data_IF_154193546777
#
_entry.id   IF_154193546777
#
_cell.length_a   1.000
_cell.length_b   1.000
_cell.length_c   1.000
_cell.angle_alpha   90.00
_cell.angle_beta   90.00
_cell.angle_gamma   90.00
#
_symmetry.space_group_name_H-M   'P 1'
#
loop_
_entity.id
_entity.type
_entity.pdbx_description
1 polymer ?
#
# COMPACT_ATOMS: atom_id res chain seq x y z
N UNK A 1 -42.27 -31.76 43.16
CA UNK A 1 -42.44 -31.88 41.74
C UNK A 1 -40.74 -32.28 41.75
N UNK A 2 -40.52 -33.64 41.20
CA UNK A 2 -39.42 -34.29 40.82
C UNK A 2 -39.50 -33.83 39.48
N UNK A 3 -38.49 -32.97 39.24
CA UNK A 3 -37.52 -32.55 38.52
C UNK A 3 -37.05 -33.55 37.24
N UNK A 4 -37.58 -33.59 36.14
CA UNK A 4 -37.52 -35.10 35.31
C UNK A 4 -35.77 -34.84 34.48
N UNK A 5 -35.24 -35.94 34.55
CA UNK A 5 -34.15 -35.85 33.42
C UNK A 5 -34.29 -34.94 31.86
N UNK A 6 -35.61 -34.81 31.66
CA UNK A 6 -36.17 -34.23 30.25
C UNK A 6 -36.04 -32.36 30.95
N UNK A 7 -36.43 -32.23 31.96
CA UNK A 7 -36.61 -30.84 32.54
C UNK A 7 -35.46 -30.36 32.29
N UNK A 8 -34.39 -31.18 33.10
CA UNK A 8 -33.19 -30.95 33.24
C UNK A 8 -32.23 -30.64 32.00
N UNK A 9 -32.41 -31.30 30.90
CA UNK A 9 -31.94 -31.43 29.23
C UNK A 9 -32.19 -30.38 28.54
N UNK A 10 -33.43 -29.88 28.85
CA UNK A 10 -34.30 -27.98 28.64
C UNK A 10 -33.58 -27.30 29.26
N UNK A 11 -33.58 -27.13 30.17
CA UNK A 11 -32.97 -26.02 31.15
C UNK A 11 -31.38 -25.65 30.50
N UNK A 12 -30.47 -26.70 30.40
CA UNK A 12 -29.10 -27.16 30.14
C UNK A 12 -29.27 -26.26 28.17
N UNK A 13 -29.85 -26.80 27.76
CA UNK A 13 -29.94 -26.26 25.82
C UNK A 13 -30.22 -24.58 26.13
N UNK A 14 -30.91 -24.57 27.42
CA UNK A 14 -31.84 -23.12 26.70
C UNK A 14 -29.97 -22.06 27.98
N UNK A 15 -29.59 -23.03 28.69
CA UNK A 15 -28.76 -22.28 29.23
C UNK A 15 -27.36 -22.25 28.35
N UNK A 16 -27.35 -22.93 27.38
CA UNK A 16 -26.50 -23.03 25.95
C UNK A 16 -26.21 -22.03 25.08
N UNK A 17 -27.65 -21.74 24.50
CA UNK A 17 -28.27 -20.93 23.18
C UNK A 17 -28.41 -19.80 24.28
N UNK A 18 -28.73 -19.40 25.09
CA UNK A 18 -28.35 -18.23 26.08
C UNK A 18 -27.09 -17.71 25.98
N UNK A 19 -26.27 -18.32 26.39
CA UNK A 19 -24.79 -18.34 26.32
C UNK A 19 -24.18 -17.99 24.93
N UNK A 20 -24.33 -18.55 23.99
CA UNK A 20 -24.15 -18.75 22.51
C UNK A 20 -24.57 -16.87 22.08
N UNK A 21 -25.86 -16.68 22.20
CA UNK A 21 -26.47 -14.99 22.09
C UNK A 21 -25.88 -14.21 23.08
N UNK A 22 -25.41 -14.38 23.94
CA UNK A 22 -24.93 -13.41 25.42
C UNK A 22 -23.47 -12.79 24.69
N UNK A 23 -22.99 -14.00 24.02
CA UNK A 23 -21.25 -14.25 23.76
C UNK A 23 -21.57 -13.35 22.38
N UNK A 24 -22.44 -13.58 21.25
CA UNK A 24 -22.50 -13.05 20.08
C UNK A 24 -22.71 -11.50 20.48
N UNK A 25 -23.86 -11.36 21.24
CA UNK A 25 -24.00 -9.67 21.30
C UNK A 25 -22.81 -8.73 22.40
N UNK A 26 -21.99 -9.49 23.47
CA UNK A 26 -21.05 -9.11 23.64
C UNK A 26 -19.78 -8.98 22.94
N UNK A 27 -19.54 -9.88 21.72
CA UNK A 27 -18.89 -9.19 20.55
C UNK A 27 -19.43 -8.14 19.70
N UNK A 28 -20.73 -7.96 19.81
CA UNK A 28 -21.03 -6.82 18.78
C UNK A 28 -21.06 -5.57 19.81
N UNK A 29 -21.15 -5.32 20.52
CA UNK A 29 -20.74 -4.62 22.00
C UNK A 29 -20.03 -3.74 22.23
N UNK A 30 -18.68 -4.42 21.81
CA UNK A 30 -17.49 -3.89 22.19
C UNK A 30 -16.92 -3.13 20.80
N UNK A 31 -17.71 -2.98 19.76
CA UNK A 31 -17.20 -1.88 18.89
C UNK A 31 -18.09 -0.84 19.05
N UNK A 32 -18.17 0.18 20.35
CA UNK A 32 -18.95 1.85 20.05
C UNK A 32 -17.35 2.47 20.36
N UNK A 33 -16.40 2.36 19.41
CA UNK A 33 -15.38 3.80 19.03
C UNK A 33 -16.46 5.03 18.74
N UNK A 34 -16.73 5.62 19.67
CA UNK A 34 -17.51 7.08 19.49
C UNK A 34 -16.21 8.06 19.06
N UNK A 35 -16.54 8.37 17.61
CA UNK A 35 -15.68 8.93 16.58
C UNK A 35 -16.89 10.58 17.50
N UNK A 36 -15.87 11.19 18.16
CA UNK A 36 -16.80 12.57 18.59
C UNK A 36 -15.81 13.74 17.96
N UNK A 37 -16.63 13.69 16.56
CA UNK A 37 -16.61 14.73 15.58
C UNK A 37 -16.63 16.05 16.57
N UNK A 38 -15.91 16.24 17.00
CA UNK A 38 -16.08 17.85 17.01
C UNK A 38 -15.56 19.09 15.76
N UNK A 39 -16.93 19.42 15.41
CA UNK A 39 -16.90 20.13 14.47
C UNK A 39 -17.30 21.54 14.96
N UNK A 40 -16.04 22.11 15.16
CA UNK A 40 -15.82 23.42 15.80
C UNK A 40 -17.04 24.58 15.50
N UNK A 41 -17.79 25.22 16.13
CA UNK A 41 -18.57 26.31 15.71
C UNK A 41 -17.74 27.52 15.55
N UNK A 42 -17.42 27.60 14.80
CA UNK A 42 -16.84 28.78 14.31
C UNK A 42 -16.92 28.91 13.01
N UNK A 43 -17.88 28.46 12.35
CA UNK A 43 -18.50 28.57 10.63
C UNK A 43 -20.02 29.97 11.17
N UNK A 44 -20.23 29.86 12.74
CA UNK A 44 -21.44 31.28 12.33
C UNK A 44 -21.37 32.41 12.59
N UNK A 45 -20.47 33.05 12.42
CA UNK A 45 -20.03 34.72 12.51
C UNK A 45 -19.70 34.83 11.26
N UNK A 46 -20.21 34.97 10.14
CA UNK A 46 -19.83 36.02 9.05
C UNK A 46 -20.61 37.03 8.82
N UNK A 47 -20.63 37.99 8.94
CA UNK A 47 -21.54 39.47 8.83
C UNK A 47 -22.06 39.15 6.98
N UNK A 48 -23.44 39.11 7.32
CA UNK A 48 -24.08 39.09 5.91
C UNK A 48 -23.37 40.44 5.00
N UNK A 49 -22.75 40.35 4.40
CA UNK A 49 -21.96 41.23 3.62
C UNK A 49 -22.80 41.58 2.17
N UNK A 50 -23.52 42.06 2.01
CA UNK A 50 -24.74 42.19 0.64
C UNK A 50 -23.96 43.52 -0.17
N UNK A 51 -23.05 42.93 -0.85
CA UNK A 51 -21.86 43.67 -1.67
C UNK A 51 -21.33 43.00 -3.41
N UNK A 52 -22.39 43.43 -4.04
CA UNK A 52 -21.35 43.54 -5.62
C UNK A 52 -20.92 41.74 -6.58
N UNK A 53 -21.80 41.74 -7.22
CA UNK A 53 -21.51 40.51 -8.18
C UNK A 53 -21.12 41.31 -9.52
N UNK A 54 -19.90 41.78 -8.83
CA UNK A 54 -19.32 43.06 -10.79
C UNK A 54 -17.79 42.75 -10.49
N UNK A 55 -17.40 41.17 -10.65
CA UNK A 55 -15.80 41.36 -10.32
C UNK A 55 -15.39 40.03 -11.16
N UNK A 56 -16.30 39.55 -12.26
CA UNK A 56 -15.96 38.66 -12.77
C UNK A 56 -15.82 39.43 -14.40
N UNK A 57 -15.09 40.83 -14.59
CA UNK A 57 -14.93 40.62 -15.89
C UNK A 57 -14.95 39.45 -17.07
N UNK A 58 -15.47 39.68 -18.16
CA UNK A 58 -15.50 38.40 -19.13
C UNK A 58 -14.11 38.00 -19.76
N UNK A 59 -14.53 36.22 -19.88
CA UNK A 59 -12.85 35.96 -20.17
C UNK A 59 -12.28 36.37 -21.58
N UNK A 60 -10.88 36.77 -21.34
CA UNK A 60 -10.43 37.11 -22.73
C UNK A 60 -10.20 35.82 -22.90
N UNK A 61 -10.12 35.66 -24.45
CA UNK A 61 -10.06 34.30 -25.25
C UNK A 61 -8.77 34.60 -25.68
N UNK A 62 -7.60 33.25 -25.11
CA UNK A 62 -6.73 33.66 -25.78
C UNK A 62 -6.65 33.05 -27.27
N UNK A 63 -5.77 33.98 -28.42
CA UNK A 63 -5.41 33.72 -29.53
C UNK A 63 -4.62 32.29 -29.72
N UNK A 64 -5.10 31.11 -29.90
CA UNK A 64 -4.68 30.22 -30.73
C UNK A 64 -3.95 29.68 -32.03
N UNK A 65 -2.72 30.85 -32.39
CA UNK A 65 -2.44 30.99 -33.07
C UNK A 65 -1.38 31.35 -32.84
N UNK A 66 -0.25 31.02 -32.57
CA UNK A 66 1.64 30.88 -32.82
C UNK A 66 2.30 30.37 -32.41
N UNK A 67 2.54 29.22 -33.74
CA UNK A 67 3.45 27.93 -33.40
C UNK A 67 4.71 28.69 -33.37
N UNK A 68 5.38 28.24 -31.79
CA UNK A 68 6.96 28.41 -31.81
C UNK A 68 7.54 27.89 -33.23
N UNK A 69 8.58 29.36 -33.56
CA UNK A 69 9.64 29.05 -34.38
C UNK A 69 10.51 28.26 -33.65
N UNK A 70 10.74 27.24 -34.14
CA UNK A 70 12.03 26.64 -33.54
C UNK A 70 13.55 27.32 -34.75
N UNK A 71 14.20 28.00 -33.65
CA UNK A 71 15.42 28.28 -34.18
C UNK A 71 16.49 27.77 -34.65
N UNK A 72 16.85 27.28 -35.38
CA UNK A 72 17.70 25.84 -35.72
C UNK A 72 19.10 26.14 -35.54
N UNK A 73 19.82 27.33 -34.72
CA UNK A 73 21.23 27.75 -34.53
C UNK A 73 21.27 27.39 -33.20
N UNK A 74 20.34 27.45 -32.13
CA UNK A 74 21.36 26.25 -30.73
C UNK A 74 21.50 25.13 -30.71
N UNK A 75 21.29 24.57 -31.58
CA UNK A 75 22.13 22.54 -31.63
C UNK A 75 23.70 22.83 -31.35
N UNK A 76 23.67 21.97 -29.44
CA UNK A 76 25.34 21.53 -29.89
C UNK A 76 25.94 20.64 -30.80
N UNK A 77 27.09 20.77 -31.51
CA UNK A 77 27.67 20.38 -32.69
C UNK A 77 28.34 18.67 -31.79
N UNK A 78 27.49 17.65 -31.82
CA UNK A 78 28.66 16.46 -31.34
C UNK A 78 29.11 16.00 -32.51
N UNK A 79 30.40 15.72 -32.25
CA UNK A 79 31.02 15.29 -33.38
C UNK A 79 31.48 13.97 -33.25
N UNK A 80 30.77 12.74 -34.18
CA UNK A 80 30.67 11.35 -33.73
C UNK A 80 32.27 10.81 -35.33
N UNK A 81 32.83 10.21 -34.79
CA UNK A 81 34.49 9.78 -35.69
C UNK A 81 33.53 8.99 -36.80
N UNK A 82 33.73 9.59 -37.83
CA UNK A 82 33.54 8.15 -38.86
C UNK A 82 34.12 6.59 -38.87
N UNK A 83 33.29 5.94 -39.25
CA UNK A 83 34.38 4.64 -39.94
C UNK A 83 33.60 4.51 -41.19
N UNK A 84 34.51 4.35 -42.13
CA UNK A 84 34.51 3.78 -43.42
C UNK A 84 33.47 2.60 -43.97
N UNK A 85 32.74 2.53 -44.63
CA UNK A 85 32.47 0.93 -45.29
C UNK A 85 33.65 0.63 -46.80
N UNK A 86 33.84 -0.35 -46.72
CA UNK A 86 34.13 -0.92 -47.89
C UNK A 86 33.77 -2.71 -48.16
N UNK A 87 33.19 -2.45 -49.00
CA UNK A 87 32.57 -3.34 -50.28
C UNK A 87 33.90 -4.13 -50.94
N UNK A 88 33.08 -5.45 -51.36
CA UNK A 88 33.82 -7.07 -51.26
C UNK A 88 34.85 -7.17 -52.30
N UNK A 89 35.56 -8.05 -52.05
CA UNK A 89 36.01 -9.10 -53.54
C UNK A 89 36.69 -10.24 -52.93
N UNK A 90 36.45 -11.43 -53.67
CA UNK A 90 36.62 -12.89 -53.63
C UNK A 90 37.86 -13.22 -54.02
N UNK A 91 38.41 -14.37 -53.65
CA UNK A 91 38.88 -16.18 -54.03
C UNK A 91 39.53 -16.87 -53.09
N UNK A 92 39.04 -18.03 -52.86
CA UNK A 92 39.21 -19.12 -52.86
C UNK A 92 40.22 -19.80 -52.33
N UNK A 93 40.14 -20.99 -51.80
CA UNK A 93 40.41 -22.50 -51.65
C UNK A 93 40.83 -23.28 -50.43
N UNK A 94 39.82 -24.50 -50.38
CA UNK A 94 39.92 -25.49 -49.69
C UNK A 94 40.40 -25.49 -48.24
N UNK A 95 40.05 -26.28 -46.80
CA UNK A 95 39.33 -27.50 -46.71
C UNK A 95 38.74 -27.71 -45.28
N UNK A 96 37.80 -28.98 -44.91
CA UNK A 96 37.22 -29.35 -43.69
C UNK A 96 36.58 -28.56 -43.03
N UNK A 97 35.18 -29.27 -42.78
CA UNK A 97 34.27 -29.06 -41.82
C UNK A 97 34.10 -30.22 -40.72
N UNK A 98 33.35 -30.44 -39.89
CA UNK A 98 32.36 -29.18 -39.17
C UNK A 98 32.91 -29.71 -37.42
N UNK A 99 33.26 -28.69 -36.75
CA UNK A 99 32.65 -29.23 -35.05
C UNK A 99 31.68 -28.19 -34.20
N UNK A 100 30.22 -28.56 -34.15
CA UNK A 100 29.33 -27.83 -33.69
C UNK A 100 29.68 -27.37 -32.01
N UNK A 101 29.66 -25.76 -31.56
CA UNK A 101 29.89 -25.43 -30.67
C UNK A 101 28.92 -24.90 -29.88
N UNK A 102 27.95 -25.43 -29.33
CA UNK A 102 27.03 -25.22 -27.89
C UNK A 102 27.83 -24.43 -26.85
N UNK A 103 27.22 -23.42 -26.28
CA UNK A 103 27.28 -22.91 -24.86
C UNK A 103 27.58 -23.81 -23.61
N UNK A 104 28.63 -24.12 -22.86
CA UNK A 104 28.13 -25.37 -22.10
C UNK A 104 27.45 -24.39 -20.57
N UNK A 105 27.13 -25.48 -20.09
CA UNK A 105 25.88 -24.81 -18.75
C UNK A 105 27.50 -25.67 -17.81
N UNK A 106 27.51 -25.16 -16.98
CA UNK A 106 28.45 -25.02 -15.54
C UNK A 106 28.13 -26.09 -14.89
N UNK A 107 28.40 -27.13 -15.14
CA UNK A 107 28.31 -28.26 -13.61
C UNK A 107 29.06 -28.01 -12.38
N UNK A 108 29.00 -27.47 -11.29
CA UNK A 108 29.39 -27.75 -9.98
C UNK A 108 29.63 -29.18 -9.38
N UNK A 109 30.39 -30.29 -9.71
CA UNK A 109 30.92 -31.23 -8.70
C UNK A 109 31.20 -30.96 -7.15
N UNK A 110 30.44 -31.17 -6.24
CA UNK A 110 31.46 -31.12 -5.03
C UNK A 110 31.44 -32.43 -4.36
N UNK A 111 32.30 -32.97 -4.37
CA UNK A 111 32.50 -34.57 -3.86
C UNK A 111 32.20 -34.64 -2.41
N UNK A 112 31.25 -35.79 -2.32
CA UNK A 112 31.23 -35.86 -0.87
C UNK A 112 32.52 -36.64 -0.12
N UNK A 113 33.06 -36.59 0.98
CA UNK A 113 33.87 -36.93 2.11
C UNK A 113 33.54 -36.69 3.25
N UNK A 114 33.41 -37.71 4.46
CA UNK A 114 33.56 -38.26 5.77
C UNK A 114 33.08 -37.31 6.82
N UNK A 115 31.94 -37.32 7.27
CA UNK A 115 31.31 -37.08 8.69
C UNK A 115 32.05 -37.63 10.08
N UNK A 116 31.95 -37.72 10.90
CA UNK A 116 32.81 -38.36 12.07
C UNK A 116 31.37 -38.39 12.79
N UNK A 117 31.14 -40.03 13.10
CA UNK A 117 30.23 -40.56 14.01
C UNK A 117 30.89 -39.83 15.66
N UNK A 118 29.18 -39.73 15.78
CA UNK A 118 29.09 -39.71 17.21
C UNK A 118 28.03 -40.35 18.09
N UNK A 119 28.28 -41.83 18.40
CA UNK A 119 27.28 -43.01 18.81
C UNK A 119 26.51 -42.44 20.23
N UNK A 120 25.10 -43.18 20.10
CA UNK A 120 23.97 -43.78 20.81
C UNK A 120 24.24 -42.57 22.23
N UNK A 121 23.24 -41.70 22.76
CA UNK A 121 22.95 -41.31 23.92
C UNK A 121 21.63 -41.10 24.45
N UNK A 122 20.50 -42.27 24.51
CA UNK A 122 19.37 -42.27 25.01
C UNK A 122 19.04 -41.25 26.16
N UNK A 123 18.57 -39.53 26.10
CA UNK A 123 18.27 -38.89 27.11
C UNK A 123 16.81 -38.45 26.87
N UNK A 124 16.34 -39.02 28.52
CA UNK A 124 14.46 -38.84 28.51
C UNK A 124 14.12 -37.66 28.23
N UNK A 125 13.42 -37.41 27.96
CA UNK A 125 12.74 -35.78 27.95
C UNK A 125 11.40 -36.42 28.98
N UNK A 126 11.21 -35.77 29.89
CA UNK A 126 10.17 -35.13 30.94
C UNK A 126 9.35 -34.18 30.45
N UNK A 127 8.10 -34.64 30.16
CA UNK A 127 7.37 -33.51 29.92
C UNK A 127 7.00 -32.87 31.47
N UNK A 128 7.17 -31.31 31.23
CA UNK A 128 7.29 -30.60 32.56
C UNK A 128 6.34 -29.19 31.95
N UNK A 129 4.84 -29.10 31.63
CA UNK A 129 4.17 -28.49 31.15
C UNK A 129 3.69 -27.31 32.54
N UNK A 130 4.67 -26.61 32.03
CA UNK A 130 4.76 -25.13 33.37
C UNK A 130 4.84 -23.84 33.24
N UNK A 131 4.11 -23.18 32.66
CA UNK A 131 4.26 -21.74 32.17
C UNK A 131 5.30 -21.01 32.13
N UNK A 132 5.21 -20.13 31.14
CA UNK A 132 5.41 -19.04 30.79
C UNK A 132 5.08 -18.13 29.74
N UNK A 133 3.95 -17.92 29.90
CA UNK A 133 3.13 -16.63 28.89
C UNK A 133 4.48 -15.25 29.29
N UNK A 134 5.11 -15.32 28.39
CA UNK A 134 5.93 -14.03 28.23
C UNK A 134 4.40 -12.89 27.57
N UNK A 135 4.39 -12.16 27.94
CA UNK A 135 3.47 -11.12 27.27
C UNK A 135 4.29 -10.32 26.07
N UNK A 136 3.69 -10.55 24.89
CA UNK A 136 4.21 -10.10 23.56
C UNK A 136 4.38 -8.89 24.09
N UNK A 137 5.35 -8.07 24.36
CA UNK A 137 5.22 -6.32 24.31
C UNK A 137 4.69 -6.14 23.04
N UNK A 138 3.29 -5.57 22.90
CA UNK A 138 2.62 -4.59 21.55
C UNK A 138 3.17 -3.65 21.51
N UNK A 139 4.39 -3.10 21.26
CA UNK A 139 5.17 -2.07 20.29
C UNK A 139 3.77 -0.92 19.31
N UNK A 140 2.90 -0.91 20.34
CA UNK A 140 1.82 0.23 19.25
C UNK A 140 1.59 1.25 19.99
N UNK A 141 2.35 1.84 20.33
CA UNK A 141 2.55 3.34 20.73
C UNK A 141 2.61 4.38 19.79
N UNK A 142 1.92 4.31 18.58
CA UNK A 142 2.14 4.98 17.26
C UNK A 142 1.55 6.49 18.14
N UNK A 143 1.97 7.66 17.76
CA UNK A 143 1.64 8.79 18.61
C UNK A 143 0.49 9.01 17.64
N UNK A 144 -0.17 9.92 17.70
CA UNK A 144 -1.85 10.24 17.45
C UNK A 144 -1.69 10.91 16.04
N UNK A 145 -1.69 10.67 14.52
CA UNK A 145 -1.34 11.60 13.84
C UNK A 145 -1.81 12.64 13.66
N UNK A 146 -1.15 13.56 14.10
CA UNK A 146 -1.50 15.27 13.83
C UNK A 146 -1.85 15.57 12.28
N UNK A 147 -1.26 14.99 11.48
CA UNK A 147 -1.15 15.21 9.46
C UNK A 147 -1.40 13.76 9.19
N UNK A 148 -2.80 14.03 8.12
CA UNK A 148 -2.87 12.59 7.37
C UNK A 148 -2.55 13.03 5.68
N UNK A 149 -2.06 12.73 4.91
CA UNK A 149 -2.18 12.84 3.42
C UNK A 149 -2.87 11.49 3.07
N UNK A 150 -3.87 11.69 2.08
CA UNK A 150 -4.34 10.66 1.55
C UNK A 150 -4.35 10.70 -0.41
N UNK A 151 -4.35 9.50 -0.82
CA UNK A 151 -4.30 9.74 -2.71
C UNK A 151 -5.03 8.34 -2.61
N UNK A 152 -6.57 8.69 -3.31
CA UNK A 152 -7.20 8.02 -3.49
C UNK A 152 -7.20 7.22 -5.20
N UNK A 153 -7.17 5.95 -5.56
CA UNK A 153 -7.06 5.25 -6.24
C UNK A 153 -8.99 5.12 -7.30
N UNK A 154 -9.47 5.67 -8.05
CA UNK A 154 -10.66 5.27 -8.58
C UNK A 154 -10.48 4.52 -9.86
N UNK A 155 -11.73 3.34 -9.90
CA UNK A 155 -12.15 2.74 -11.16
C UNK A 155 -12.76 3.48 -12.01
N UNK A 156 -12.33 3.00 -13.59
CA UNK A 156 -13.01 4.48 -14.62
C UNK A 156 -13.72 3.28 -14.75
N UNK A 157 -14.39 1.89 -14.50
CA UNK A 157 -15.27 1.37 -15.22
C UNK A 157 -16.19 1.26 -13.61
N UNK A 158 -17.36 1.36 -14.72
CA UNK A 158 -18.47 1.45 -13.90
C UNK A 158 -18.50 -0.31 -12.95
N UNK A 159 -17.76 -1.42 -13.53
CA UNK A 159 -18.10 -2.61 -12.39
C UNK A 159 -17.12 -2.08 -11.40
N UNK A 160 -16.44 -1.04 -11.52
CA UNK A 160 -14.88 -1.30 -10.67
C UNK A 160 -14.14 -2.40 -10.63
N UNK A 161 -13.23 -2.41 -8.98
CA UNK A 161 -12.17 -3.16 -9.00
C UNK A 161 -12.47 -4.49 -8.59
N UNK A 162 -12.39 -5.57 -9.62
CA UNK A 162 -12.36 -6.37 -8.89
C UNK A 162 -11.38 -7.15 -8.16
N UNK A 163 -11.75 -7.96 -6.86
CA UNK A 163 -11.60 -8.31 -5.80
C UNK A 163 -9.83 -9.29 -6.20
N UNK A 164 -10.20 -9.99 -6.63
CA UNK A 164 -8.55 -10.46 -7.26
C UNK A 164 -7.19 -10.08 -7.42
N UNK A 165 -7.75 -9.33 -8.75
CA UNK A 165 -6.91 -8.66 -8.95
C UNK A 165 -6.41 -7.47 -8.29
N UNK A 166 -7.51 -6.91 -7.77
CA UNK A 166 -6.83 -6.03 -6.82
C UNK A 166 -5.99 -6.58 -5.72
N UNK A 167 -6.59 -7.61 -5.04
CA UNK A 167 -5.64 -7.80 -4.34
C UNK A 167 -4.10 -8.39 -4.55
N UNK A 168 -4.03 -9.33 -5.72
CA UNK A 168 -2.35 -9.31 -6.10
C UNK A 168 -2.02 -8.26 -6.27
N UNK A 169 -2.31 -7.30 -7.01
CA UNK A 169 -1.47 -6.04 -7.19
C UNK A 169 -1.02 -4.99 -5.67
N UNK A 170 -1.89 -5.20 -4.38
CA UNK A 170 -2.04 -4.95 -3.38
C UNK A 170 -0.72 -5.75 -2.86
N UNK A 171 -0.60 -7.34 -2.87
CA UNK A 171 0.44 -7.54 -2.39
C UNK A 171 1.73 -7.63 -2.81
N UNK A 172 1.74 -7.67 -4.59
CA UNK A 172 2.78 -7.05 -5.26
C UNK A 172 3.43 -5.94 -5.01
N UNK A 173 2.67 -4.78 -4.58
CA UNK A 173 3.24 -3.68 -4.22
C UNK A 173 3.43 -3.84 -2.21
N UNK A 174 3.64 -5.13 -1.86
CA UNK A 174 3.80 -5.81 -0.91
C UNK A 174 3.33 -4.96 0.57
N UNK A 175 2.09 -4.47 0.19
CA UNK A 175 1.16 -4.31 1.90
C UNK A 175 0.44 -5.42 1.90
N UNK A 176 0.04 -5.79 3.30
CA UNK A 176 -0.06 -7.01 4.02
C UNK A 176 -1.49 -6.25 4.42
N UNK A 177 -2.35 -7.34 4.61
CA UNK A 177 -3.44 -7.47 5.14
C UNK A 177 -3.20 -7.35 7.04
N UNK A 178 -3.94 -6.48 7.59
CA UNK A 178 -3.74 -6.45 9.25
C UNK A 178 -4.65 -5.96 10.07
N UNK A 179 -4.36 -4.76 11.08
CA UNK A 179 -5.12 -4.61 11.91
C UNK A 179 -6.58 -4.01 11.14
N UNK A 180 -7.66 -3.52 11.90
CA UNK A 180 -9.09 -3.15 11.02
C UNK A 180 -9.17 -3.41 9.26
N UNK A 181 -8.94 -4.58 9.41
CA UNK A 181 -9.32 -5.26 8.14
C UNK A 181 -9.16 -4.74 7.20
N UNK A 182 -7.72 -3.87 7.02
CA UNK A 182 -7.23 -3.51 5.87
C UNK A 182 -6.01 -3.78 5.56
N UNK A 183 -4.98 -3.30 4.54
CA UNK A 183 -4.13 -3.22 3.87
C UNK A 183 -2.84 -2.19 4.47
N UNK A 184 -1.75 -2.70 5.25
CA UNK A 184 -0.53 -1.96 5.52
C UNK A 184 0.93 -2.25 5.03
N UNK A 185 1.30 -1.32 4.46
CA UNK A 185 2.74 -1.35 4.33
C UNK A 185 3.52 -1.57 5.22
N UNK A 186 4.59 -2.45 5.24
CA UNK A 186 5.35 -2.27 6.31
C UNK A 186 6.80 -2.19 5.89
N UNK A 187 8.00 -1.59 6.75
CA UNK A 187 9.36 -1.43 6.33
C UNK A 187 9.88 -2.22 5.40
N UNK A 188 9.63 -3.88 5.64
CA UNK A 188 9.95 -4.87 5.18
C UNK A 188 8.99 -5.44 4.51
N UNK A 189 8.96 -6.07 2.98
CA UNK A 189 8.44 -6.80 2.21
C UNK A 189 7.30 -8.23 2.87
N UNK A 190 8.10 -8.45 4.13
CA UNK A 190 7.48 -9.58 4.48
C UNK A 190 6.49 -9.13 5.49
N UNK A 191 6.11 -8.04 6.00
CA UNK A 191 5.12 -7.16 6.59
C UNK A 191 5.91 -7.23 8.17
N UNK A 192 7.15 -7.07 8.32
CA UNK A 192 8.40 -6.85 9.77
C UNK A 192 8.58 -5.26 9.88
N UNK A 193 8.20 -4.85 10.86
CA UNK A 193 8.63 -3.09 11.14
C UNK A 193 7.49 -2.32 11.19
N UNK A 194 7.83 -1.39 11.27
CA UNK A 194 6.87 0.13 11.57
C UNK A 194 6.13 0.22 10.19
N UNK A 195 4.93 0.08 10.15
CA UNK A 195 3.78 0.71 9.20
C UNK A 195 4.39 2.05 8.46
N UNK A 196 4.50 2.08 7.49
CA UNK A 196 4.89 2.83 6.40
C UNK A 196 3.44 4.00 6.12
N UNK A 197 2.59 3.42 5.61
CA UNK A 197 1.20 3.38 5.20
C UNK A 197 0.16 2.36 5.22
N UNK A 198 -1.03 3.24 4.82
CA UNK A 198 -2.08 2.31 5.27
C UNK A 198 -3.28 2.18 3.66
N UNK A 199 -3.75 1.30 3.66
CA UNK A 199 -4.59 1.27 2.40
C UNK A 199 -6.23 0.84 3.12
N UNK A 200 -7.15 1.81 2.65
CA UNK A 200 -8.56 1.28 2.98
C UNK A 200 -9.59 1.18 1.62
N UNK A 201 -10.60 0.60 1.65
CA UNK A 201 -11.76 0.69 0.52
C UNK A 201 -11.96 2.21 0.99
N UNK A 202 -12.16 2.76 -0.60
CA UNK A 202 -12.90 3.99 -0.11
C UNK A 202 -14.76 3.93 -0.21
N UNK A 203 -15.22 2.51 -0.04
CA UNK A 203 -16.88 2.19 0.58
C UNK A 203 -16.55 2.31 1.56
N UNK A 204 -17.92 2.58 2.39
CA UNK A 204 -18.09 2.08 3.96
C UNK A 204 -18.58 0.82 4.07
N UNK A 205 -17.54 0.09 5.19
CA UNK A 205 -16.98 0.27 6.31
C UNK A 205 -15.88 0.76 5.79
N UNK A 206 -15.25 0.72 4.90
CA UNK A 206 -13.51 0.82 4.67
C UNK A 206 -12.41 0.09 4.44
N UNK A 207 -13.50 -1.79 4.43
CA UNK A 207 -12.45 -2.69 5.22
C UNK A 207 -12.84 -3.46 3.89
N UNK A 208 -11.63 -4.79 3.95
CA UNK A 208 -11.71 -5.81 3.24
C UNK A 208 -12.20 -6.98 3.47
N UNK A 209 -12.76 -7.48 2.94
CA UNK A 209 -13.09 -9.20 3.48
C UNK A 209 -13.06 -10.02 2.61
N UNK A 210 -11.74 -10.46 3.39
CA UNK A 210 -10.90 -12.00 2.66
C UNK A 210 -11.62 -13.13 1.81
N UNK A 211 -12.47 -13.42 2.90
CA UNK A 211 -13.07 -14.57 2.65
C UNK A 211 -14.20 -14.58 1.34
N UNK A 212 -14.85 -13.52 1.16
CA UNK A 212 -15.81 -12.90 -0.11
C UNK A 212 -14.75 -12.18 -1.66
N UNK A 213 -13.67 -12.48 -1.37
CA UNK A 213 -12.93 -11.62 -2.28
C UNK A 213 -12.56 -12.02 -3.97
N UNK A 214 -13.65 -12.75 -3.91
CA UNK A 214 -14.00 -13.40 -4.96
C UNK A 214 -15.25 -12.96 -5.88
N UNK A 215 -16.26 -12.12 -5.09
CA UNK A 215 -17.31 -11.76 -5.45
C UNK A 215 -16.94 -9.93 -4.95
N UNK A 216 -15.92 -10.13 -4.79
CA UNK A 216 -15.57 -8.52 -4.26
C UNK A 216 -15.51 -7.57 -5.13
N UNK A 217 -15.73 -6.42 -5.51
CA UNK A 217 -15.73 -5.60 -6.23
C UNK A 217 -15.54 -3.84 -5.54
N UNK A 218 -14.53 -3.12 -5.76
CA UNK A 218 -15.09 -1.54 -4.90
C UNK A 218 -14.36 -1.04 -5.87
N UNK A 219 -15.59 0.34 -6.24
CA UNK A 219 -15.48 1.41 -7.13
C UNK A 219 -14.12 1.76 -6.67
N UNK A 220 -13.25 2.54 -5.43
CA UNK A 220 -11.89 2.40 -5.19
C UNK A 220 -11.26 2.40 -3.78
N UNK A 221 -9.96 2.69 -3.78
CA UNK A 221 -9.63 2.62 -2.81
C UNK A 221 -8.35 3.77 -2.30
N UNK A 222 -7.89 3.30 -0.98
CA UNK A 222 -7.46 5.24 -0.85
C UNK A 222 -6.39 4.47 0.07
N UNK A 223 -5.05 5.32 -0.23
CA UNK A 223 -3.71 4.74 0.52
C UNK A 223 -3.75 6.56 1.23
N UNK A 224 -3.30 5.83 2.64
CA UNK A 224 -3.20 7.34 3.40
C UNK A 224 -1.97 6.62 4.38
N UNK A 225 -1.16 8.45 4.96
CA UNK A 225 0.20 8.05 5.67
C UNK A 225 -0.09 9.39 6.61
N UNK A 226 -0.02 8.58 7.72
CA UNK A 226 -0.02 9.75 9.22
C UNK A 226 1.00 10.04 9.41
N UNK A 227 0.84 11.46 9.75
CA UNK A 227 2.15 11.81 10.33
C UNK A 227 1.97 12.44 11.96
N UNK A 228 2.90 12.28 12.97
CA UNK A 228 4.33 11.58 12.61
C UNK A 228 4.23 10.31 12.93
N UNK A 229 4.80 9.45 11.39
CA UNK A 229 4.42 8.44 11.27
C UNK A 229 5.75 7.75 11.21
N UNK A 230 6.17 6.76 10.13
CA UNK A 230 7.63 6.12 10.15
C UNK A 230 8.63 7.19 10.29
N UNK A 231 9.94 6.46 10.64
CA UNK A 231 11.23 7.09 10.64
C UNK A 231 11.79 8.15 9.59
N UNK A 232 10.83 7.71 8.47
CA UNK A 232 11.80 7.91 7.42
C UNK A 232 10.12 8.68 6.22
N UNK A 233 9.45 9.61 6.61
CA UNK A 233 8.12 9.65 6.06
C UNK A 233 8.02 10.37 4.48
N UNK A 234 8.98 10.68 3.90
CA UNK A 234 9.45 11.37 2.59
C UNK A 234 9.48 9.87 1.80
N UNK A 235 10.41 9.11 2.10
CA UNK A 235 10.54 7.70 1.69
C UNK A 235 9.20 6.78 1.62
N UNK A 236 8.40 6.62 2.33
CA UNK A 236 7.39 6.56 3.01
C UNK A 236 6.22 6.95 1.81
N UNK A 237 5.91 8.06 1.78
CA UNK A 237 5.44 8.96 0.82
C UNK A 237 5.77 8.54 -0.47
N UNK A 238 6.90 8.26 -0.83
CA UNK A 238 7.68 8.14 -2.52
C UNK A 238 7.01 6.45 -2.84
N UNK A 239 7.17 5.60 -2.23
CA UNK A 239 6.78 4.29 -1.99
C UNK A 239 5.31 4.22 -2.25
N UNK A 240 4.63 5.13 -0.93
CA UNK A 240 3.20 5.58 -1.81
C UNK A 240 2.51 5.65 -2.80
N UNK A 241 3.21 6.65 -2.87
CA UNK A 241 2.78 7.28 -4.92
C UNK A 241 3.07 6.04 -5.74
N UNK A 242 4.50 5.65 -5.43
CA UNK A 242 4.69 4.46 -6.85
C UNK A 242 3.71 3.11 -6.12
N UNK A 243 3.32 3.09 -5.60
CA UNK A 243 2.23 1.82 -5.19
C UNK A 243 0.84 2.09 -6.12
N UNK A 244 0.16 3.27 -5.67
CA UNK A 244 -0.88 3.72 -6.27
C UNK A 244 -0.60 4.00 -7.95
N UNK A 245 0.35 4.46 -8.17
CA UNK A 245 0.32 4.78 -9.65
C UNK A 245 0.72 3.31 -10.38
N UNK A 246 1.42 2.16 -9.69
CA UNK A 246 1.24 0.80 -10.32
C UNK A 246 -0.26 0.66 -10.10
N UNK A 247 -1.05 0.67 -8.65
CA UNK A 247 -2.84 -0.20 -9.22
C UNK A 247 -3.36 0.62 -9.96
N UNK A 248 -3.51 2.18 -10.46
CA UNK A 248 -3.90 2.72 -11.47
C UNK A 248 -3.48 2.40 -12.92
N UNK A 249 -1.93 2.08 -13.25
CA UNK A 249 -1.88 1.73 -14.18
C UNK A 249 -2.44 -0.10 -14.76
N UNK A 250 -2.26 -0.54 -13.92
CA UNK A 250 -3.11 -2.55 -14.02
C UNK A 250 -4.23 -2.31 -13.89
N UNK A 251 -4.94 -1.32 -12.93
CA UNK A 251 -6.53 -2.02 -12.84
C UNK A 251 -7.00 -0.86 -13.64
N UNK A 252 -6.46 -0.01 -14.26
CA UNK A 252 -7.42 0.91 -15.36
C UNK A 252 -7.73 2.11 -14.20
N UNK A 253 -7.28 2.37 -12.80
CA UNK A 253 -7.55 3.56 -12.22
C UNK A 253 -7.65 4.70 -12.73
N UNK A 254 -8.17 6.11 -12.10
CA UNK A 254 -7.40 7.40 -12.26
C UNK A 254 -7.09 7.29 -10.66
N UNK A 255 -5.68 8.65 -10.52
CA UNK A 255 -5.74 8.85 -9.17
C UNK A 255 -5.65 10.11 -8.99
N UNK A 256 -6.53 10.19 -7.83
CA UNK A 256 -7.12 11.45 -7.22
C UNK A 256 -6.60 11.94 -5.55
N UNK A 257 -6.21 12.98 -5.45
CA UNK A 257 -5.82 13.54 -4.45
C UNK A 257 -6.73 13.65 -3.20
N UNK A 258 -6.51 14.36 -1.92
CA UNK A 258 -7.80 14.67 -0.70
C UNK A 258 -8.57 14.94 -0.94
N UNK A 259 -8.20 16.60 -2.12
CA UNK A 259 -9.52 17.32 -2.36
C UNK A 259 -10.38 16.03 -3.39
N UNK A 260 -10.29 14.86 -4.12
CA UNK A 260 -10.15 14.44 -5.54
C UNK A 260 -10.26 14.89 -6.69
N UNK A 261 -9.00 15.74 -6.79
CA UNK A 261 -8.32 16.61 -7.62
C UNK A 261 -7.89 15.19 -8.05
N UNK A 262 -7.10 15.75 -9.43
CA UNK A 262 -6.54 14.79 -10.27
C UNK A 262 -5.15 14.66 -9.57
N UNK A 263 -4.24 13.74 -9.54
CA UNK A 263 -3.03 13.89 -8.82
C UNK A 263 -1.86 14.20 -9.95
N UNK A 264 -1.37 15.39 -9.67
CA UNK A 264 -0.08 15.97 -10.70
C UNK A 264 0.88 15.93 -10.36
N UNK A 265 1.87 15.60 -10.53
CA UNK A 265 3.81 15.76 -10.41
C UNK A 265 3.69 17.25 -9.41
N UNK A 266 2.87 18.48 -9.57
CA UNK A 266 2.66 19.68 -8.86
C UNK A 266 2.26 19.23 -7.82
N UNK A 267 1.12 18.41 -6.98
CA UNK A 267 0.25 18.06 -6.42
C UNK A 267 1.58 17.14 -5.04
N UNK A 268 1.85 16.48 -6.26
CA UNK A 268 3.03 15.53 -5.43
C UNK A 268 4.20 16.23 -4.80
N UNK A 269 4.66 17.38 -5.70
CA UNK A 269 5.11 18.08 -5.39
C UNK A 269 5.51 19.11 -3.90
N UNK A 270 3.85 19.00 -3.99
CA UNK A 270 3.59 20.15 -2.61
C UNK A 270 3.54 19.39 -1.45
N UNK A 271 2.87 17.84 -1.68
CA UNK A 271 3.08 16.61 -0.34
C UNK A 271 4.23 16.64 -0.13
N UNK A 272 4.86 16.77 -0.70
CA UNK A 272 6.72 16.36 -0.22
C UNK A 272 7.25 17.59 0.35
N UNK A 273 6.62 18.89 0.03
CA UNK A 273 6.94 20.13 0.70
C UNK A 273 6.22 20.06 2.28
N UNK A 274 5.04 20.02 2.32
CA UNK A 274 4.45 19.64 3.64
C UNK A 274 5.13 18.56 4.47
N UNK A 275 5.60 17.22 4.07
CA UNK A 275 5.82 16.47 4.82
C UNK A 275 7.46 17.19 5.54
N UNK A 276 8.06 17.69 4.51
CA UNK A 276 9.86 18.42 4.63
C UNK A 276 9.18 19.47 6.09
N UNK A 277 8.05 20.35 5.87
CA UNK A 277 7.92 21.35 6.77
C UNK A 277 7.50 20.59 7.75
N UNK A 278 6.63 19.54 8.16
CA UNK A 278 6.54 19.19 9.50
C UNK A 278 7.11 18.77 9.89
N UNK A 279 8.52 18.06 9.35
CA UNK A 279 9.48 17.46 9.60
C UNK A 279 10.18 18.63 10.48
N UNK A 280 10.46 19.46 10.09
CA UNK A 280 11.28 20.48 10.57
C UNK A 280 10.80 21.07 11.60
N UNK A 281 9.25 21.32 11.87
CA UNK A 281 8.65 21.85 12.96
C UNK A 281 8.75 21.17 14.32
N UNK A 282 8.53 20.22 13.46
CA UNK A 282 8.79 18.73 15.15
C UNK A 282 10.09 19.16 15.66
N UNK A 283 11.12 18.97 14.60
CA UNK A 283 12.27 18.79 15.39
C UNK A 283 12.83 20.74 15.94
N UNK A 284 12.19 21.42 15.86
CA UNK A 284 12.08 22.69 16.46
C UNK A 284 11.11 22.78 17.80
N UNK A 285 10.13 22.44 17.81
CA UNK A 285 9.15 21.65 18.94
C UNK A 285 9.69 20.99 20.26
N UNK A 286 10.39 20.03 19.45
CA UNK A 286 11.56 19.09 20.40
C UNK A 286 12.50 19.69 21.19
N UNK A 287 13.19 20.77 20.72
CA UNK A 287 13.91 21.44 21.55
C UNK A 287 13.70 22.43 22.50
#
# INVERSE_FOLDING_TARGET
>A
MEIGLREWLIVIGIIVIAGILFDGWRRMRGGKGKLKFRLDRNLSNLPDDDGSAELLGPPRVLDTHKEPQLDEHDLPSMSAPVREAREPSSKRGKRAAPVVAEPRQADLDLDVDDGPSFSSRDDDFPDENAGKNAPRQSVNDQPAAEEVLVISVICRDAAGFKGPALLQNILESGLRFGEMDIFHRHESMAGNGEVLFSMANAVKPGTFDLDDIDLFSTPAVSFFLGLPGPRHPKQAFDVMVAAARKLSQELNGELKDDQRSVLTAQTIEHYRQRIVEFERRALTQKR
#
